data_IF_631179887453
#
_entry.id   IF_631179887453
#
_cell.length_a   1.000
_cell.length_b   1.000
_cell.length_c   1.000
_cell.angle_alpha   90.00
_cell.angle_beta   90.00
_cell.angle_gamma   90.00
#
_symmetry.space_group_name_H-M   'P 1'
#
loop_
_entity.id
_entity.type
_entity.pdbx_description
1 polymer ?
#
# COMPACT_ATOMS: atom_id res chain seq x y z
N UNK A 1 -12.57 6.72 9.94
CA UNK A 1 -11.98 7.03 9.57
C UNK A 1 -13.09 7.75 8.13
N UNK A 2 -12.42 9.37 7.68
CA UNK A 2 -13.35 10.12 6.98
C UNK A 2 -13.43 9.97 5.38
N UNK A 3 -12.44 9.17 4.98
CA UNK A 3 -12.90 8.95 3.18
C UNK A 3 -14.22 7.87 2.95
N UNK A 4 -15.14 8.16 2.01
CA UNK A 4 -15.88 7.48 1.48
C UNK A 4 -15.31 7.23 -0.30
N UNK A 5 -14.95 5.80 -0.76
CA UNK A 5 -14.69 5.52 -1.95
C UNK A 5 -16.08 5.80 -2.35
N UNK A 6 -16.93 6.36 -3.61
CA UNK A 6 -17.75 6.12 -4.49
C UNK A 6 -17.28 5.38 -5.51
N UNK A 7 -17.80 4.44 -6.07
CA UNK A 7 -17.34 3.27 -6.92
C UNK A 7 -18.15 3.41 -8.06
N UNK A 8 -18.26 3.92 -9.15
CA UNK A 8 -19.15 4.21 -10.06
C UNK A 8 -18.92 2.71 -10.92
N UNK A 9 -20.53 1.70 -11.12
CA UNK A 9 -20.02 0.59 -11.78
C UNK A 9 -20.48 1.42 -13.47
N UNK A 10 -20.53 0.35 -14.00
CA UNK A 10 -20.56 0.57 -15.46
C UNK A 10 -22.25 1.23 -15.76
N UNK A 11 -23.23 0.78 -15.18
CA UNK A 11 -24.39 1.57 -15.68
C UNK A 11 -25.23 2.36 -14.36
N UNK A 12 -23.95 2.77 -13.70
CA UNK A 12 -24.41 4.00 -12.77
C UNK A 12 -24.84 5.38 -13.24
N UNK A 13 -25.66 5.97 -13.41
CA UNK A 13 -26.15 6.82 -13.48
C UNK A 13 -25.30 8.51 -13.08
N UNK A 14 -25.26 9.53 -13.93
CA UNK A 14 -24.62 10.38 -13.02
C UNK A 14 -25.50 10.74 -11.75
N UNK A 15 -26.74 10.78 -12.18
CA UNK A 15 -27.43 11.15 -11.03
C UNK A 15 -27.96 10.31 -9.96
N UNK A 16 -26.98 9.10 -9.66
CA UNK A 16 -26.97 8.18 -8.48
C UNK A 16 -26.05 8.61 -8.06
N UNK A 17 -24.72 8.51 -8.62
CA UNK A 17 -23.26 9.10 -8.23
C UNK A 17 -23.39 10.40 -7.56
N UNK A 18 -24.32 11.66 -8.09
CA UNK A 18 -24.07 12.85 -7.46
C UNK A 18 -25.25 13.05 -6.11
N UNK A 19 -26.13 11.82 -6.15
CA UNK A 19 -26.65 11.45 -4.64
C UNK A 19 -26.05 10.86 -3.46
N UNK A 20 -25.42 10.37 -4.16
CA UNK A 20 -24.66 9.50 -2.96
C UNK A 20 -23.38 10.33 -2.53
N UNK A 21 -22.73 11.09 -3.43
CA UNK A 21 -22.15 11.92 -2.84
C UNK A 21 -22.25 13.36 -2.04
N UNK A 22 -23.50 13.49 -2.57
CA UNK A 22 -24.12 14.96 -1.56
C UNK A 22 -24.44 14.04 -0.28
N UNK A 23 -24.70 12.60 -0.42
CA UNK A 23 -25.22 12.16 1.03
C UNK A 23 -23.94 11.97 2.04
N UNK A 24 -22.84 11.49 1.07
CA UNK A 24 -21.91 11.39 2.10
C UNK A 24 -21.18 12.73 2.70
N UNK A 25 -21.82 13.70 1.94
CA UNK A 25 -21.23 15.02 2.68
C UNK A 25 -21.94 15.56 3.82
N UNK A 26 -22.81 15.28 3.47
CA UNK A 26 -24.26 15.10 4.45
C UNK A 26 -24.04 14.79 5.91
N UNK A 27 -23.26 13.53 6.04
CA UNK A 27 -22.66 12.54 6.75
C UNK A 27 -20.72 13.01 7.61
N UNK A 28 -20.63 14.11 7.29
CA UNK A 28 -19.14 14.84 7.40
C UNK A 28 -18.46 13.57 6.76
N UNK A 29 -18.74 13.29 5.56
CA UNK A 29 -17.30 12.10 5.28
C UNK A 29 -16.52 13.26 4.22
N UNK A 30 -15.66 12.62 3.93
CA UNK A 30 -14.97 13.11 2.29
C UNK A 30 -15.26 12.32 1.31
N UNK A 31 -16.11 12.27 0.28
CA UNK A 31 -16.43 11.08 -0.90
C UNK A 31 -15.43 11.74 -2.16
N UNK A 32 -14.52 10.59 -2.57
CA UNK A 32 -13.92 10.40 -3.53
C UNK A 32 -14.57 9.20 -4.94
N UNK A 33 -14.87 9.68 -6.11
CA UNK A 33 -15.39 9.12 -7.17
C UNK A 33 -14.34 8.34 -7.33
N UNK A 34 -14.64 7.02 -7.69
CA UNK A 34 -13.45 5.95 -8.26
C UNK A 34 -14.20 5.21 -9.16
N UNK A 35 -13.54 4.93 -10.67
CA UNK A 35 -13.95 3.51 -11.44
C UNK A 35 -13.87 2.53 -10.75
N UNK A 36 -15.19 1.69 -11.24
CA UNK A 36 -14.86 0.18 -11.09
C UNK A 36 -13.92 -0.77 -11.21
N UNK A 37 -12.84 -1.00 -10.25
CA UNK A 37 -11.86 -1.89 -10.69
C UNK A 37 -11.28 -2.87 -9.32
N UNK A 38 -10.50 -4.15 -9.17
CA UNK A 38 -10.26 -5.06 -8.50
C UNK A 38 -9.66 -4.22 -7.36
N UNK A 39 -10.16 -3.94 -6.10
CA UNK A 39 -9.68 -3.19 -5.05
C UNK A 39 -9.71 -1.56 -5.21
N UNK A 40 -10.81 -1.07 -5.80
CA UNK A 40 -10.89 -0.05 -6.38
C UNK A 40 -9.34 1.22 -6.31
N UNK A 41 -9.26 2.08 -5.64
CA UNK A 41 -7.97 3.27 -5.32
C UNK A 41 -7.43 2.66 -4.17
N UNK A 42 -7.92 2.84 -2.92
CA UNK A 42 -6.98 2.71 -1.48
C UNK A 42 -6.91 1.02 -1.83
N UNK A 43 -7.76 0.49 -1.89
CA UNK A 43 -7.38 -1.20 -1.21
C UNK A 43 -6.35 -1.55 -2.46
N UNK A 44 -6.53 -1.38 -3.12
CA UNK A 44 -5.41 -1.21 -4.72
C UNK A 44 -4.07 -0.88 -4.48
N UNK A 45 -4.14 0.37 -4.08
CA UNK A 45 -2.58 0.92 -3.78
C UNK A 45 -2.11 0.66 -2.59
N UNK A 46 -2.83 0.05 -1.78
CA UNK A 46 -2.37 -0.18 -0.18
C UNK A 46 -1.80 -1.93 -0.49
N UNK A 47 -2.22 -2.86 -1.13
CA UNK A 47 -1.99 -4.09 -1.52
C UNK A 47 -0.81 -4.53 -1.49
N UNK A 48 0.08 -3.92 -3.14
CA UNK A 48 1.35 -3.72 -2.82
C UNK A 48 1.92 -3.37 -2.07
N UNK A 49 1.88 -2.61 -1.17
CA UNK A 49 2.83 -1.73 -0.17
C UNK A 49 2.84 -3.00 1.24
N UNK A 50 1.69 -3.29 1.48
CA UNK A 50 1.55 -4.44 2.33
C UNK A 50 2.34 -5.77 2.35
N UNK A 51 2.08 -5.96 0.93
CA UNK A 51 2.58 -7.47 -0.04
C UNK A 51 4.28 -7.24 -0.10
N UNK A 52 4.86 -5.76 0.23
CA UNK A 52 6.23 -5.46 -0.05
C UNK A 52 7.06 -5.79 1.49
N UNK A 53 5.68 -5.46 2.65
CA UNK A 53 6.62 -5.54 3.87
C UNK A 53 6.66 -7.19 4.19
N UNK A 54 5.74 -7.84 3.68
CA UNK A 54 6.39 -9.30 3.40
C UNK A 54 7.12 -9.75 2.92
N UNK A 55 7.75 -9.30 2.11
CA UNK A 55 8.93 -9.66 1.06
C UNK A 55 10.37 -9.07 1.69
N UNK A 56 10.08 -8.36 2.52
CA UNK A 56 11.03 -7.52 3.24
C UNK A 56 11.60 -8.61 4.43
N UNK A 57 10.06 -9.04 5.15
CA UNK A 57 10.16 -10.00 6.02
C UNK A 57 11.14 -11.15 5.63
N UNK A 58 10.56 -11.81 4.60
CA UNK A 58 10.99 -13.18 3.99
C UNK A 58 12.67 -13.13 3.46
N UNK A 59 12.94 -11.53 3.16
CA UNK A 59 14.80 -11.17 2.94
C UNK A 59 15.36 -10.84 4.28
N UNK A 60 14.96 -11.17 5.45
CA UNK A 60 15.51 -10.83 6.47
C UNK A 60 15.25 -9.33 7.42
N UNK A 61 14.26 -8.70 7.09
CA UNK A 61 14.40 -7.33 8.02
C UNK A 61 13.28 -7.78 9.07
N UNK A 62 13.97 -6.83 10.28
CA UNK A 62 12.77 -7.29 10.99
C UNK A 62 11.69 -6.40 11.45
N UNK A 63 10.75 -7.05 12.02
CA UNK A 63 9.41 -6.37 12.19
C UNK A 63 9.33 -5.16 13.13
N UNK A 64 9.86 -4.80 13.94
CA UNK A 64 10.71 -3.12 14.55
C UNK A 64 11.00 -2.29 13.21
N UNK A 65 12.26 -2.85 12.54
CA UNK A 65 13.11 -2.01 11.14
C UNK A 65 11.92 -1.55 10.06
N UNK A 66 10.71 -2.86 10.02
CA UNK A 66 9.40 -2.17 8.88
C UNK A 66 8.69 -1.43 9.14
N UNK A 67 8.07 -1.36 10.34
CA UNK A 67 6.84 -0.56 10.73
C UNK A 67 7.71 0.75 11.50
N UNK A 68 9.06 1.18 11.75
CA UNK A 68 9.92 2.06 12.20
C UNK A 68 9.94 3.00 10.95
N UNK A 69 10.51 1.84 10.06
CA UNK A 69 10.90 2.95 8.45
C UNK A 69 9.61 3.63 8.24
N UNK A 70 8.40 2.82 8.09
CA UNK A 70 7.12 3.67 7.51
C UNK A 70 6.69 4.50 8.63
N UNK A 71 6.83 4.35 10.53
CA UNK A 71 6.24 5.48 10.72
C UNK A 71 7.15 7.09 10.80
N UNK A 72 8.33 6.76 10.89
CA UNK A 72 9.28 8.04 10.52
C UNK A 72 9.29 8.06 8.75
N UNK A 73 9.04 8.01 8.42
CA UNK A 73 8.60 7.73 6.74
C UNK A 73 6.94 9.12 6.85
N UNK A 74 6.38 8.74 8.36
CA UNK A 74 5.74 9.65 8.55
C UNK A 74 3.63 8.79 8.50
N UNK A 75 4.30 7.47 8.00
CA UNK A 75 2.94 6.71 8.48
C UNK A 75 2.45 6.76 9.49
N UNK A 76 1.23 6.85 10.17
CA UNK A 76 0.26 6.27 11.16
C UNK A 76 0.34 5.19 11.87
N UNK A 77 0.76 4.30 10.93
CA UNK A 77 1.09 3.05 11.49
C UNK A 77 2.10 2.23 10.65
N UNK A 78 2.62 1.53 11.07
CA UNK A 78 3.67 0.70 10.17
C UNK A 78 2.90 -0.75 9.57
N UNK A 79 3.38 -0.85 8.32
CA UNK A 79 2.68 -2.05 7.68
C UNK A 79 2.25 -3.28 8.31
N UNK A 80 3.02 -3.48 8.99
CA UNK A 80 2.79 -5.22 9.27
C UNK A 80 1.89 -4.77 10.80
N UNK A 81 2.03 -3.87 11.30
CA UNK A 81 1.06 -3.76 12.55
C UNK A 81 -0.46 -3.10 11.95
N UNK A 82 -0.63 -2.54 10.81
CA UNK A 82 -1.62 -2.36 10.15
C UNK A 82 -2.65 -3.66 9.46
N UNK A 83 -1.33 -4.72 9.29
CA UNK A 83 -2.02 -6.09 9.24
C UNK A 83 -2.57 -6.86 10.08
N UNK A 84 -2.32 -6.04 11.24
CA UNK A 84 -2.44 -7.32 12.55
C UNK A 84 -3.85 -6.29 12.74
N UNK A 85 -4.09 -4.97 12.79
CA UNK A 85 -5.57 -4.72 12.93
C UNK A 85 -6.49 -4.60 12.29
N UNK A 86 -6.23 -5.21 10.78
CA UNK A 86 -7.06 -6.11 9.79
C UNK A 86 -7.40 -7.43 9.91
N UNK A 87 -6.04 -8.19 10.16
CA UNK A 87 -6.24 -9.49 10.22
C UNK A 87 -5.39 -10.39 9.14
N UNK A 88 -5.35 -11.17 9.17
CA UNK A 88 -4.47 -11.78 8.18
C UNK A 88 -5.18 -12.70 7.34
N UNK A 89 -6.30 -13.36 7.66
CA UNK A 89 -7.69 -13.76 7.10
C UNK A 89 -7.79 -12.96 6.40
N UNK A 90 -8.34 -11.58 6.57
CA UNK A 90 -8.91 -10.37 5.46
C UNK A 90 -7.89 -10.17 4.76
N UNK A 91 -6.48 -9.75 5.06
CA UNK A 91 -4.98 -9.40 4.31
C UNK A 91 -4.96 -10.60 3.17
N UNK A 92 -5.07 -11.94 3.72
CA UNK A 92 -4.90 -12.82 2.48
C UNK A 92 -5.98 -13.27 1.36
N UNK A 93 -7.25 -13.03 1.62
CA UNK A 93 -8.52 -12.86 0.85
C UNK A 93 -8.36 -11.80 -0.03
N UNK A 94 -8.28 -10.41 0.51
CA UNK A 94 -7.74 -9.64 0.14
C UNK A 94 -6.72 -9.65 -1.47
N UNK A 95 -5.02 -9.59 -0.66
CA UNK A 95 -4.14 -10.30 -1.27
C UNK A 95 -4.50 -11.24 -2.75
N UNK A 96 -5.00 -12.30 -2.66
CA UNK A 96 -5.27 -13.49 -3.14
C UNK A 96 -6.48 -13.00 -4.25
N UNK A 97 -7.44 -12.14 -3.88
CA UNK A 97 -8.17 -11.09 -4.71
C UNK A 97 -7.52 -10.06 -5.69
N UNK A 98 -6.69 -9.69 -5.44
CA UNK A 98 -5.44 -8.66 -6.23
C UNK A 98 -5.00 -9.84 -7.27
N UNK A 99 -4.29 -10.56 -6.63
CA UNK A 99 -3.51 -11.00 -7.51
C UNK A 99 -4.19 -12.05 -8.58
N UNK A 100 -5.39 -12.61 -8.48
CA UNK A 100 -6.01 -13.06 -9.22
C UNK A 100 -6.85 -11.97 -10.45
N UNK A 101 -6.88 -10.59 -9.91
CA UNK A 101 -7.21 -9.84 -11.28
C UNK A 101 -5.24 -9.25 -11.94
N UNK A 102 -4.28 -9.58 -10.70
CA UNK A 102 -3.20 -8.56 -11.51
C UNK A 102 -1.94 -9.58 -11.97
N UNK A 103 -2.33 -10.47 -11.49
CA UNK A 103 -1.04 -11.90 -11.73
C UNK A 103 0.36 -11.84 -10.70
N UNK A 104 1.20 -12.02 -11.60
CA UNK A 104 2.47 -12.41 -11.04
C UNK A 104 3.25 -10.83 -10.28
N UNK A 105 2.90 -9.81 -11.11
CA UNK A 105 2.75 -8.38 -10.48
C UNK A 105 2.31 -8.17 -8.93
N UNK A 106 1.55 -8.66 -8.56
CA UNK A 106 0.65 -8.75 -7.26
C UNK A 106 0.67 -10.46 -6.93
N UNK A 107 1.77 -11.13 -7.00
CA UNK A 107 1.93 -12.23 -6.11
C UNK A 107 2.12 -12.21 -4.86
N UNK A 108 1.17 -12.96 -3.99
CA UNK A 108 1.82 -12.89 -2.19
C UNK A 108 2.75 -13.14 -1.95
N UNK A 109 3.56 -12.81 -0.63
CA UNK A 109 4.75 -13.05 -0.10
C UNK A 109 4.00 -13.82 0.37
N UNK A 110 4.97 -15.40 0.37
CA UNK A 110 5.19 -16.40 1.18
C UNK A 110 4.74 -16.23 2.38
N UNK A 111 5.57 -15.48 2.83
CA UNK A 111 5.19 -15.12 4.73
C UNK A 111 3.78 -14.94 5.04
N UNK A 112 3.09 -13.66 4.10
CA UNK A 112 1.68 -13.51 4.59
C UNK A 112 0.94 -14.72 4.24
N UNK A 113 1.04 -15.63 3.31
CA UNK A 113 0.28 -16.92 2.90
C UNK A 113 0.39 -17.86 3.90
N UNK A 114 1.75 -18.20 4.39
CA UNK A 114 1.88 -18.94 5.63
C UNK A 114 0.97 -18.65 6.65
N UNK A 115 1.34 -17.17 7.15
CA UNK A 115 0.87 -17.22 8.36
C UNK A 115 -1.06 -16.69 7.88
N UNK A 116 -1.59 -16.65 7.16
CA UNK A 116 -2.72 -16.88 7.23
C UNK A 116 -3.37 -18.14 6.99
N UNK A 117 -2.63 -19.53 7.03
CA UNK A 117 -2.87 -20.94 7.70
C UNK A 117 -2.91 -21.13 9.08
N UNK A 118 -2.10 -20.33 9.55
CA UNK A 118 -2.19 -20.53 11.30
C UNK A 118 -3.33 -19.48 12.33
N UNK A 119 -3.11 -20.10 13.69
CA UNK A 119 -4.25 -19.23 14.42
C UNK A 119 -4.27 -17.68 14.63
N UNK A 120 -3.31 -17.14 13.89
CA UNK A 120 -3.02 -15.78 14.18
C UNK A 120 -3.92 -14.90 13.72
N UNK A 121 -4.77 -14.43 14.23
CA UNK A 121 -5.70 -13.31 14.02
C UNK A 121 -5.89 -12.10 13.80
N UNK A 122 -4.53 -11.66 14.52
CA UNK A 122 -4.00 -10.32 14.52
C UNK A 122 -4.14 -10.16 16.08
N UNK A 123 -4.68 -8.01 15.97
CA UNK A 123 -5.01 -8.05 17.31
C UNK A 123 -6.30 -8.24 17.36
N UNK A 124 -7.47 -8.70 16.91
CA UNK A 124 -8.64 -9.64 17.04
C UNK A 124 -8.26 -10.76 17.76
N UNK A 125 -7.05 -11.73 17.45
CA UNK A 125 -7.32 -13.05 18.30
C UNK A 125 -5.94 -12.80 19.28
N UNK A 126 -5.67 -11.44 19.67
CA UNK A 126 -4.50 -11.28 20.13
C UNK A 126 -3.35 -11.47 20.27
N UNK A 127 -3.08 -11.72 18.65
CA UNK A 127 -1.56 -12.51 18.64
C UNK A 127 -1.52 -12.41 17.09
N UNK A 128 -0.69 -11.80 16.36
CA UNK A 128 -0.17 -11.38 14.81
C UNK A 128 1.47 -11.31 15.33
N UNK A 129 1.84 -10.06 13.85
CA UNK A 129 3.25 -9.81 14.23
C UNK A 129 3.84 -9.07 15.51
N UNK A 130 2.95 -8.72 16.38
CA UNK A 130 3.11 -8.25 17.64
C UNK A 130 1.83 -9.38 18.46
N UNK A 131 3.03 -8.82 19.95
CA UNK A 131 1.20 -9.63 20.91
C UNK A 131 0.87 -8.73 21.58
N UNK A 132 -0.88 -9.11 21.84
CA UNK A 132 -1.53 -7.91 22.55
C UNK A 132 -1.79 -8.30 23.60
N UNK A 133 -0.89 -8.43 24.43
CA UNK A 133 -1.72 -9.01 25.83
C UNK A 133 -2.31 -7.69 26.44
N UNK A 134 -3.26 -7.47 27.73
CA UNK A 134 -3.92 -6.44 28.21
C UNK A 134 -3.09 -6.06 29.30
N UNK A 135 -2.56 -5.06 29.38
CA UNK A 135 -1.60 -4.20 29.98
C UNK A 135 -0.44 -4.04 29.90
N UNK A 136 -0.07 -4.54 28.65
CA UNK A 136 1.54 -4.55 28.40
C UNK A 136 2.19 -4.26 27.37
N UNK A 137 2.92 -2.85 27.14
CA UNK A 137 3.49 -2.77 25.61
C UNK A 137 2.94 -3.57 24.83
N UNK A 138 2.69 -3.39 23.58
CA UNK A 138 3.04 -4.43 22.34
C UNK A 138 4.71 -4.70 22.09
N UNK A 139 4.67 -5.42 22.01
CA UNK A 139 5.96 -6.26 21.36
C UNK A 139 6.01 -6.93 20.09
N UNK A 140 6.88 -6.96 19.56
CA UNK A 140 7.00 -7.72 18.12
C UNK A 140 6.66 -9.09 18.87
N UNK A 141 6.41 -10.15 18.04
CA UNK A 141 6.30 -11.67 18.65
C UNK A 141 7.10 -12.64 17.54
N UNK A 142 8.64 -12.82 18.44
CA UNK A 142 9.27 -13.28 17.94
C UNK A 142 9.27 -14.78 17.77
N UNK A 143 8.70 -15.54 18.00
CA UNK A 143 7.74 -16.93 17.63
C UNK A 143 7.77 -17.02 16.50
N UNK A 144 7.17 -15.85 15.74
CA UNK A 144 6.80 -16.01 14.10
C UNK A 144 8.08 -16.44 12.95
N UNK A 145 9.33 -16.20 13.64
CA UNK A 145 10.13 -16.66 12.76
C UNK A 145 10.18 -18.27 13.26
N UNK A 146 10.37 -18.44 14.34
CA UNK A 146 10.13 -19.81 14.22
C UNK A 146 9.00 -20.98 13.74
N UNK A 147 7.16 -20.18 13.65
CA UNK A 147 6.57 -20.96 13.08
C UNK A 147 6.54 -20.82 11.53
N UNK A 148 7.27 -19.28 10.77
CA UNK A 148 7.44 -19.77 9.82
C UNK A 148 8.54 -20.63 9.48
N UNK A 149 9.45 -21.06 10.06
CA UNK A 149 10.87 -21.71 9.50
C UNK A 149 11.93 -20.66 9.28
N UNK A 150 11.30 -19.77 9.33
CA UNK A 150 12.75 -18.43 8.80
C UNK A 150 13.65 -18.07 10.11
N UNK A 151 14.80 -17.75 9.34
CA UNK A 151 15.96 -17.06 10.17
C UNK A 151 15.23 -16.07 11.10
N UNK A 152 15.67 -15.90 12.47
CA UNK A 152 15.21 -14.89 13.34
C UNK A 152 16.42 -13.91 12.93
N UNK A 153 16.65 -12.36 12.59
CA UNK A 153 17.13 -11.25 12.48
C UNK A 153 18.61 -11.60 13.51
N UNK A 154 19.50 -12.30 12.76
CA UNK A 154 20.71 -12.00 13.33
C UNK A 154 21.69 -10.99 13.11
N UNK A 155 21.41 -9.88 12.39
CA UNK A 155 22.26 -9.18 12.23
C UNK A 155 21.46 -7.50 12.85
N UNK A 156 21.81 -7.24 13.38
CA UNK A 156 21.34 -5.34 13.61
C UNK A 156 20.06 -4.28 12.83
N UNK A 157 21.06 -4.50 11.78
CA UNK A 157 20.26 -4.00 10.52
C UNK A 157 20.65 -4.24 8.95
N UNK A 158 19.91 -5.58 8.45
CA UNK A 158 20.56 -5.27 6.74
C UNK A 158 20.18 -5.07 6.21
N UNK A 159 18.46 -4.44 6.29
CA UNK A 159 18.18 -2.87 5.32
C UNK A 159 18.59 -1.88 6.24
N UNK A 160 18.72 -0.84 5.49
CA UNK A 160 18.40 0.92 6.09
C UNK A 160 16.82 1.32 6.26
N UNK A 161 16.68 2.10 7.00
CA UNK A 161 15.75 2.42 7.14
C UNK A 161 14.96 3.43 5.45
N UNK A 162 16.03 3.79 4.53
CA UNK A 162 15.93 4.47 3.47
C UNK A 162 15.54 3.49 2.56
N UNK A 163 16.41 2.33 2.27
CA UNK A 163 16.15 1.03 1.21
C UNK A 163 14.61 0.51 2.20
N UNK A 164 14.32 0.37 2.91
CA UNK A 164 12.82 0.05 3.62
C UNK A 164 11.69 0.89 2.78
N UNK A 165 11.84 2.01 3.38
CA UNK A 165 10.68 3.54 3.10
C UNK A 165 10.74 3.02 1.32
N UNK A 166 11.68 3.39 0.70
CA UNK A 166 11.91 3.60 -1.09
C UNK A 166 11.63 2.26 -1.58
N UNK A 167 11.29 1.01 -1.02
CA UNK A 167 10.71 -0.10 -1.83
C UNK A 167 9.33 -0.49 -1.26
N UNK A 168 8.51 0.17 -0.13
CA UNK A 168 7.45 0.26 0.37
C UNK A 168 6.91 1.55 -0.64
N UNK A 169 7.62 2.50 -0.45
CA UNK A 169 6.58 3.84 -1.14
C UNK A 169 6.62 3.68 -2.89
N UNK A 170 7.68 2.99 -3.02
CA UNK A 170 7.62 2.97 -4.52
C UNK A 170 6.57 2.25 -5.19
N UNK A 171 6.57 0.86 -4.44
CA UNK A 171 5.72 0.17 -4.51
C UNK A 171 3.75 0.59 -4.78
N UNK A 172 4.05 1.70 -3.94
CA UNK A 172 2.48 2.77 -4.12
C UNK A 172 2.27 3.65 -4.96
N UNK A 173 3.31 4.44 -5.61
CA UNK A 173 3.70 5.34 -6.60
C UNK A 173 3.36 4.55 -8.02
N UNK A 174 3.91 2.97 -8.20
CA UNK A 174 3.84 2.30 -9.38
C UNK A 174 2.55 1.89 -9.58
N UNK A 175 2.01 1.58 -8.41
CA UNK A 175 0.88 1.55 -8.54
C UNK A 175 -0.56 2.53 -8.65
N UNK A 176 -0.09 3.09 -7.79
CA UNK A 176 -0.92 4.77 -8.13
C UNK A 176 -0.97 5.21 -9.61
N UNK A 177 0.30 5.01 -10.56
CA UNK A 177 0.48 5.23 -11.90
C UNK A 177 -0.44 4.58 -12.73
N UNK A 178 -0.24 3.14 -12.24
CA UNK A 178 -1.47 2.24 -12.65
C UNK A 178 -2.81 2.24 -12.83
N UNK A 179 -3.18 2.69 -11.40
CA UNK A 179 -4.94 3.51 -11.20
C UNK A 179 -4.90 4.61 -12.19
N UNK A 180 -4.26 5.75 -12.40
CA UNK A 180 -4.59 6.92 -13.37
C UNK A 180 -4.18 6.18 -14.74
N UNK A 181 -3.23 5.09 -15.17
CA UNK A 181 -3.82 4.56 -16.78
C UNK A 181 -4.63 3.85 -16.82
N UNK A 182 -5.18 2.97 -15.94
CA UNK A 182 -6.62 2.24 -15.57
C UNK A 182 -7.71 3.42 -16.07
N UNK A 183 -7.69 4.77 -15.47
CA UNK A 183 -9.12 5.18 -15.64
C UNK A 183 -9.14 5.27 -14.23
N UNK A 184 -9.06 4.36 -13.87
CA UNK A 184 -10.14 4.31 -12.34
C UNK A 184 -10.06 5.53 -11.36
N UNK A 185 -8.86 6.24 -11.64
CA UNK A 185 -9.10 7.74 -11.02
C UNK A 185 -8.98 9.05 -11.94
N UNK A 186 -9.13 10.02 -12.59
CA UNK A 186 -8.68 10.78 -13.75
C UNK A 186 -7.89 11.30 -13.11
N UNK A 187 -7.55 12.10 -11.98
CA UNK A 187 -7.15 13.59 -11.62
C UNK A 187 -6.35 13.04 -9.99
N UNK A 188 -4.72 13.79 -10.13
CA UNK A 188 -3.83 13.40 -9.11
C UNK A 188 -3.92 13.47 -7.95
N UNK A 189 -5.02 14.36 -7.93
CA UNK A 189 -5.83 15.01 -6.60
C UNK A 189 -6.54 13.99 -5.92
N UNK A 190 -7.42 13.72 -6.23
CA UNK A 190 -8.23 12.18 -5.80
C UNK A 190 -7.60 11.19 -5.27
N UNK A 191 -6.09 10.99 -5.73
CA UNK A 191 -5.41 9.84 -5.65
C UNK A 191 -5.10 10.26 -4.15
N UNK A 192 -4.50 11.61 -4.02
CA UNK A 192 -3.88 12.26 -3.22
C UNK A 192 -4.89 12.34 -1.72
N UNK A 193 -5.94 12.64 -2.14
CA UNK A 193 -7.12 12.63 -1.45
C UNK A 193 -7.56 11.56 -0.49
N UNK A 194 -7.25 10.93 -1.63
CA UNK A 194 -7.70 9.43 -0.92
C UNK A 194 -7.03 8.44 0.30
N UNK A 195 -5.79 8.78 -0.78
CA UNK A 195 -5.10 8.17 0.38
C UNK A 195 -4.66 8.70 1.87
N UNK A 196 -4.32 9.66 1.71
CA UNK A 196 -5.00 11.02 2.80
C UNK A 196 -5.56 10.37 3.96
N UNK A 197 -7.16 10.47 3.61
CA UNK A 197 -8.09 10.41 4.29
C UNK A 197 -8.48 8.56 4.26
N UNK A 198 -7.76 7.97 3.77
CA UNK A 198 -8.19 6.50 3.84
C UNK A 198 -7.42 5.56 4.25
N UNK A 199 -6.00 6.16 3.92
CA UNK A 199 -4.92 5.62 4.81
C UNK A 199 -4.24 5.89 5.63
N UNK A 200 -4.08 7.45 5.53
CA UNK A 200 -3.45 8.00 6.54
C UNK A 200 -2.33 8.43 6.01
N UNK A 201 -2.09 8.52 4.73
CA UNK A 201 -1.00 8.77 3.84
C UNK A 201 -0.27 10.20 4.23
N UNK A 202 1.03 10.73 4.63
CA UNK A 202 1.46 11.81 5.76
C UNK A 202 0.72 12.89 4.69
N UNK A 203 0.00 13.98 5.13
CA UNK A 203 -0.36 15.10 4.85
C UNK A 203 1.03 16.23 4.65
N UNK A 204 1.96 16.18 5.38
CA UNK A 204 3.12 17.30 5.44
C UNK A 204 3.84 16.70 3.99
N UNK A 205 3.27 15.53 3.26
CA UNK A 205 4.09 15.25 2.30
C UNK A 205 3.17 15.93 1.05
N UNK A 206 2.21 16.22 1.25
CA UNK A 206 1.27 16.80 0.13
C UNK A 206 0.16 15.41 -0.47
N UNK A 207 0.59 14.34 -0.02
CA UNK A 207 -0.11 13.45 -0.84
C UNK A 207 1.24 11.96 -1.74
N UNK A 208 0.56 11.22 -1.86
CA UNK A 208 1.66 10.61 -2.83
C UNK A 208 1.99 10.87 -3.78
N UNK A 209 1.40 11.29 -4.64
CA UNK A 209 1.50 11.44 -6.57
C UNK A 209 2.16 13.18 -6.36
N UNK A 210 1.71 14.42 -5.02
CA UNK A 210 2.74 15.05 -4.62
C UNK A 210 3.70 14.92 -4.25
N UNK A 211 4.05 13.89 -3.48
CA UNK A 211 5.24 13.56 -2.88
C UNK A 211 6.22 12.85 -4.25
N UNK A 212 5.74 12.06 -5.30
CA UNK A 212 6.51 11.17 -6.32
C UNK A 212 6.63 12.66 -7.03
N UNK A 213 6.18 13.84 -7.15
CA UNK A 213 6.53 15.24 -8.00
C UNK A 213 7.97 15.52 -7.51
N UNK A 214 8.10 15.25 -6.33
CA UNK A 214 9.27 15.94 -5.60
C UNK A 214 10.39 15.17 -6.03
N UNK A 215 10.54 13.94 -6.31
CA UNK A 215 11.58 13.11 -6.79
C UNK A 215 11.66 13.09 -8.07
N UNK A 216 10.76 13.24 -9.03
CA UNK A 216 10.31 13.45 -10.24
C UNK A 216 10.52 12.04 -10.60
N UNK A 217 9.34 11.95 -12.10
CA UNK A 217 8.79 10.38 -12.65
C UNK A 217 10.59 9.96 -13.33
N UNK A 218 11.13 10.14 -13.80
CA UNK A 218 12.68 10.21 -14.14
C UNK A 218 13.25 9.61 -12.54
N UNK A 219 13.75 10.22 -11.88
CA UNK A 219 14.29 9.48 -10.57
C UNK A 219 13.45 8.31 -9.95
N UNK A 220 12.33 7.86 -9.91
CA UNK A 220 11.46 7.39 -9.58
C UNK A 220 11.54 5.97 -10.62
N UNK A 221 11.51 6.35 -11.85
CA UNK A 221 11.62 4.99 -12.74
C UNK A 221 13.23 4.48 -12.77
N UNK A 222 14.43 5.20 -12.80
CA UNK A 222 15.51 4.66 -12.69
C UNK A 222 15.51 3.99 -11.19
N UNK A 223 14.99 4.23 -10.08
CA UNK A 223 14.73 3.35 -8.60
C UNK A 223 14.37 1.99 -9.01
N UNK A 224 12.72 2.42 -9.36
CA UNK A 224 11.82 1.24 -9.58
C UNK A 224 12.81 0.42 -10.88
N UNK A 225 13.72 0.06 -11.81
CA UNK A 225 14.30 -0.73 -12.81
C UNK A 225 15.22 -1.06 -12.00
N UNK A 226 16.08 -0.36 -10.63
CA UNK A 226 17.36 -0.88 -10.24
C UNK A 226 16.49 -2.30 -9.16
N UNK A 227 15.25 -1.62 -8.80
CA UNK A 227 14.84 -2.84 -7.78
C UNK A 227 13.96 -3.93 -8.58
N UNK A 228 13.79 -3.76 -10.02
CA UNK A 228 13.38 -4.62 -10.74
C UNK A 228 14.63 -5.69 -11.09
N UNK A 229 15.75 -5.37 -11.33
CA UNK A 229 16.54 -6.23 -11.49
C UNK A 229 17.21 -6.80 -10.30
N UNK A 230 16.87 -6.59 -9.03
CA UNK A 230 17.16 -7.35 -7.91
C UNK A 230 16.02 -7.81 -7.54
N UNK A 231 14.88 -8.10 -7.80
CA UNK A 231 13.34 -8.82 -7.04
C UNK A 231 12.35 -8.90 -7.89
N UNK A 232 12.66 -8.59 -9.33
CA UNK A 232 12.12 -9.01 -10.38
C UNK A 232 10.71 -8.48 -10.91
N UNK A 233 10.27 -9.05 -11.22
CA UNK A 233 8.56 -8.46 -12.09
C UNK A 233 7.34 -7.93 -10.72
N UNK A 234 7.55 -8.00 -9.98
CA UNK A 234 7.19 -7.29 -8.90
C UNK A 234 7.13 -5.81 -8.71
N UNK A 235 8.44 -5.52 -9.35
CA UNK A 235 8.53 -3.61 -9.60
C UNK A 235 8.60 -3.38 -10.54
N UNK A 236 7.94 -3.90 -12.00
CA UNK A 236 7.93 -3.85 -13.01
C UNK A 236 7.20 -2.55 -13.43
N UNK A 237 8.27 -1.09 -14.19
CA UNK A 237 7.28 -0.19 -14.35
C UNK A 237 5.84 0.26 -14.57
N UNK A 238 5.50 1.07 -13.73
CA UNK A 238 4.15 1.31 -14.81
C UNK A 238 4.27 2.08 -15.94
N UNK A 239 3.46 1.55 -17.54
CA UNK A 239 3.98 2.15 -18.50
C UNK A 239 3.65 3.78 -18.19
N UNK A 240 2.89 4.52 -17.77
CA UNK A 240 2.72 5.59 -17.27
C UNK A 240 3.26 6.17 -16.93
N UNK A 241 4.31 5.47 -15.97
CA UNK A 241 5.63 5.86 -15.06
C UNK A 241 6.66 6.04 -16.32
N UNK A 242 6.92 5.47 -17.46
CA UNK A 242 7.78 5.61 -18.12
C UNK A 242 7.17 6.52 -19.27
N UNK A 243 5.96 6.64 -19.37
CA UNK A 243 5.80 7.95 -20.20
C UNK A 243 6.04 8.89 -19.86
N UNK A 244 5.64 9.82 -18.59
CA UNK A 244 6.03 10.86 -18.12
C UNK A 244 7.37 11.19 -17.62
N UNK A 245 8.26 9.84 -17.31
CA UNK A 245 9.91 9.93 -17.55
C UNK A 245 10.24 10.18 -18.71
N UNK A 246 10.01 9.84 -19.41
CA UNK A 246 9.87 9.98 -21.45
C UNK A 246 9.76 11.67 -21.33
N UNK A 247 9.09 11.92 -21.04
CA UNK A 247 8.28 13.06 -21.42
C UNK A 247 8.61 14.67 -20.94
N UNK A 248 9.26 14.21 -19.38
CA UNK A 248 9.96 15.30 -18.46
C UNK A 248 8.67 15.65 -17.66
N UNK A 249 7.28 15.27 -17.31
CA UNK A 249 6.07 15.60 -17.47
C UNK A 249 6.30 15.04 -15.73
N UNK A 250 5.81 15.33 -14.43
CA UNK A 250 4.83 15.40 -13.58
C UNK A 250 4.04 14.48 -13.12
N UNK A 251 3.32 13.63 -12.25
CA UNK A 251 1.88 13.34 -11.95
C UNK A 251 0.97 14.76 -12.00
N UNK A 252 1.37 15.71 -11.23
CA UNK A 252 0.55 17.39 -11.43
C UNK A 252 0.51 17.93 -12.80
N UNK A 253 1.57 17.74 -13.39
CA UNK A 253 1.83 18.46 -14.72
C UNK A 253 0.82 17.24 -15.83
N UNK A 254 0.53 16.49 -15.42
CA UNK A 254 0.20 15.53 -16.55
C UNK A 254 -1.47 14.79 -16.25
N UNK A 255 -1.49 14.96 -14.71
CA UNK A 255 -3.50 14.66 -14.14
C UNK A 255 -3.62 15.85 -13.12
N UNK A 256 -3.04 17.03 -13.15
CA UNK A 256 -3.37 18.19 -12.06
C UNK A 256 -4.53 18.92 -12.77
N UNK A 257 -5.38 19.87 -12.37
CA UNK A 257 -5.79 21.01 -13.33
C UNK A 257 -5.31 21.15 -14.40
#
# INVERSE_FOLDING_TARGET
MPLVEIVRGRDSSEKTIAAVYAFALQLGKVPVVVGNGPGFLVNRVLGPYLNEAGFLLEEGASIQQIDTAAIEFGMPIGPLRLIDEIGFDISAHAGASLHRAFGERLNPSLTLVALSATDRLGKKGGQGFYQYEKGHNERPDESIYGELQMPAPTEPQKFSNQQIRSRLVFQMINEAARILEDGIVQRAEHVDLALIMGTGFPPFRGGLLRFADTLHPRSILYHIRKLEEVYGTRFTPAPLLIDLADRDRTFYQAFGT
#
